data_IF_793435529640
#
_entry.id   IF_793435529640
#
_cell.length_a   1.000
_cell.length_b   1.000
_cell.length_c   1.000
_cell.angle_alpha   90.00
_cell.angle_beta   90.00
_cell.angle_gamma   90.00
#
_symmetry.space_group_name_H-M   'P 1'
#
loop_
_entity.id
_entity.type
_entity.pdbx_description
1 polymer ?
2 non-polymer ?
3 water ?
#
# COMPACT_ATOMS: atom_id res chain seq x y z
N UNK A 1 11.38 -12.17 -1.95
CA UNK A 1 11.12 -10.86 -2.60
C UNK A 1 10.00 -11.09 -3.62
N UNK A 2 9.22 -10.06 -3.94
CA UNK A 2 8.24 -10.15 -5.02
C UNK A 2 8.63 -9.18 -6.14
N UNK A 3 8.27 -9.51 -7.38
CA UNK A 3 8.62 -8.71 -8.56
C UNK A 3 7.39 -8.46 -9.42
N UNK A 4 7.40 -7.35 -10.15
CA UNK A 4 6.39 -7.08 -11.16
C UNK A 4 7.10 -6.38 -12.32
N UNK A 5 6.73 -6.75 -13.53
CA UNK A 5 7.24 -6.13 -14.73
C UNK A 5 6.08 -5.55 -15.52
N UNK A 6 6.16 -4.25 -15.85
CA UNK A 6 5.07 -3.59 -16.58
C UNK A 6 5.01 -4.00 -18.06
N UNK A 7 6.11 -4.50 -18.61
CA UNK A 7 6.10 -4.94 -19.97
C UNK A 7 5.39 -6.28 -20.03
N UNK A 8 4.34 -6.35 -20.81
CA UNK A 8 3.63 -7.61 -20.95
C UNK A 8 2.54 -7.77 -19.92
N UNK A 9 2.56 -6.85 -18.95
CA UNK A 9 1.58 -6.82 -17.88
C UNK A 9 0.19 -6.68 -18.44
N UNK A 10 -0.75 -7.35 -17.80
CA UNK A 10 -2.15 -7.27 -18.17
C UNK A 10 -2.88 -7.44 -16.85
N UNK A 11 -4.22 -7.33 -16.83
CA UNK A 11 -4.93 -7.39 -15.55
C UNK A 11 -4.63 -8.65 -14.75
N UNK A 12 -4.26 -9.71 -15.46
CA UNK A 12 -4.00 -11.02 -14.88
C UNK A 12 -2.69 -11.11 -14.10
N UNK A 13 -1.60 -10.65 -14.71
CA UNK A 13 -0.28 -10.72 -14.09
C UNK A 13 -0.16 -9.82 -12.88
N UNK A 14 -0.76 -8.64 -13.00
CA UNK A 14 -0.86 -7.72 -11.90
C UNK A 14 -1.52 -8.43 -10.72
N UNK A 15 -2.68 -9.03 -10.98
CA UNK A 15 -3.36 -9.79 -9.94
C UNK A 15 -2.46 -10.85 -9.34
N UNK A 16 -1.65 -11.48 -10.18
CA UNK A 16 -0.75 -12.51 -9.68
C UNK A 16 0.30 -11.91 -8.73
N UNK A 17 0.92 -10.81 -9.14
CA UNK A 17 1.84 -10.02 -8.29
C UNK A 17 1.15 -9.62 -6.99
N UNK A 18 -0.06 -9.09 -7.06
CA UNK A 18 -0.70 -8.66 -5.82
C UNK A 18 -0.98 -9.83 -4.89
N UNK A 19 -1.35 -10.98 -5.47
CA UNK A 19 -1.53 -12.20 -4.67
C UNK A 19 -0.23 -12.65 -3.96
N UNK A 20 0.87 -12.70 -4.71
CA UNK A 20 2.23 -12.92 -4.18
C UNK A 20 2.59 -11.96 -3.06
N UNK A 21 2.38 -10.67 -3.30
CA UNK A 21 2.66 -9.63 -2.29
C UNK A 21 1.90 -9.93 -1.00
N UNK A 22 0.59 -10.18 -1.11
CA UNK A 22 -0.18 -10.56 0.06
C UNK A 22 0.43 -11.77 0.73
N UNK A 23 0.72 -12.79 -0.06
CA UNK A 23 1.22 -14.05 0.47
C UNK A 23 2.59 -13.94 1.13
N UNK A 24 3.32 -12.89 0.81
CA UNK A 24 4.67 -12.70 1.31
C UNK A 24 4.65 -12.13 2.73
N UNK A 25 3.55 -11.53 3.10
CA UNK A 25 3.43 -10.98 4.43
C UNK A 25 3.23 -12.17 5.38
N UNK A 26 3.88 -12.16 6.55
CA UNK A 26 3.45 -13.21 7.50
C UNK A 26 2.31 -12.84 8.43
N UNK A 27 1.72 -13.89 8.96
CA UNK A 27 0.66 -13.78 9.95
C UNK A 27 0.62 -15.11 10.72
N UNK A 28 0.07 -15.04 11.94
CA UNK A 28 -0.08 -16.21 12.79
C UNK A 28 -1.52 -16.68 12.72
N UNK A 29 -2.44 -15.76 13.02
CA UNK A 29 -3.86 -16.06 13.00
C UNK A 29 -4.58 -15.59 11.75
N UNK A 30 -5.85 -15.97 11.69
CA UNK A 30 -6.83 -15.44 10.74
C UNK A 30 -8.04 -15.14 11.58
N UNK A 31 -8.39 -13.86 11.59
CA UNK A 31 -9.62 -13.40 12.19
C UNK A 31 -10.64 -13.37 11.08
N UNK A 32 -11.65 -14.23 11.20
CA UNK A 32 -12.77 -14.27 10.26
C UNK A 32 -12.28 -14.59 8.83
N UNK A 33 -11.32 -15.51 8.78
CA UNK A 33 -10.63 -15.92 7.54
C UNK A 33 -9.81 -14.83 6.83
N UNK A 34 -9.62 -13.70 7.48
CA UNK A 34 -8.72 -12.66 6.98
C UNK A 34 -7.43 -12.78 7.78
N UNK A 35 -6.28 -12.81 7.08
CA UNK A 35 -4.94 -12.86 7.69
C UNK A 35 -4.58 -11.65 8.57
N UNK A 36 -4.43 -11.90 9.86
CA UNK A 36 -4.05 -10.88 10.82
C UNK A 36 -2.52 -10.68 10.77
N UNK A 37 -2.09 -9.46 10.49
CA UNK A 37 -0.66 -9.17 10.39
C UNK A 37 -0.01 -9.18 11.79
N UNK A 38 1.22 -9.65 11.85
CA UNK A 38 1.95 -9.74 13.12
C UNK A 38 2.09 -8.38 13.82
N UNK A 39 2.16 -8.37 15.16
CA UNK A 39 2.33 -7.12 15.90
C UNK A 39 3.74 -6.54 15.80
N UNK A 40 4.75 -7.40 15.69
CA UNK A 40 6.12 -6.96 15.63
C UNK A 40 6.96 -8.04 14.96
N UNK A 41 7.95 -7.61 14.19
CA UNK A 41 8.94 -8.52 13.64
C UNK A 41 10.23 -7.77 13.74
N UNK A 42 11.31 -8.49 13.98
CA UNK A 42 12.55 -7.87 14.40
C UNK A 42 13.67 -8.25 13.47
N UNK A 43 14.48 -7.25 13.14
CA UNK A 43 15.62 -7.47 12.27
C UNK A 43 15.27 -7.11 10.85
N UNK A 44 16.04 -7.68 9.93
CA UNK A 44 15.81 -7.51 8.51
C UNK A 44 14.52 -8.18 8.08
N UNK A 45 14.10 -9.18 8.84
CA UNK A 45 12.92 -9.97 8.52
C UNK A 45 11.64 -9.16 8.55
N UNK A 46 11.73 -8.00 9.18
CA UNK A 46 10.63 -7.07 9.18
C UNK A 46 10.34 -6.45 7.82
N UNK A 47 11.30 -6.49 6.89
CA UNK A 47 11.15 -5.76 5.63
C UNK A 47 11.03 -6.69 4.44
N UNK A 48 10.05 -6.43 3.58
CA UNK A 48 9.92 -7.12 2.30
C UNK A 48 10.41 -6.18 1.18
N UNK A 49 11.10 -6.75 0.20
CA UNK A 49 11.65 -6.00 -0.92
C UNK A 49 10.87 -6.32 -2.20
N UNK A 50 10.23 -5.32 -2.78
CA UNK A 50 9.58 -5.46 -4.09
C UNK A 50 10.50 -4.97 -5.21
N UNK A 51 10.51 -5.71 -6.31
CA UNK A 51 11.29 -5.30 -7.46
C UNK A 51 10.34 -4.88 -8.55
N UNK A 52 10.34 -3.60 -8.89
CA UNK A 52 9.42 -3.10 -9.90
C UNK A 52 10.22 -2.70 -11.14
N UNK A 53 9.83 -3.24 -12.29
CA UNK A 53 10.47 -2.93 -13.57
C UNK A 53 9.50 -2.15 -14.45
N UNK A 54 9.94 -1.04 -15.04
CA UNK A 54 9.04 -0.27 -15.91
C UNK A 54 9.11 -0.85 -17.31
N UNK A 55 8.35 -0.31 -18.25
CA UNK A 55 8.24 -0.92 -19.57
C UNK A 55 9.57 -1.12 -20.26
N UNK A 56 10.44 -0.13 -20.14
CA UNK A 56 11.80 -0.18 -20.68
C UNK A 56 12.71 -1.09 -19.89
N UNK A 57 12.19 -1.63 -18.79
CA UNK A 57 12.95 -2.58 -17.99
C UNK A 57 13.86 -1.96 -16.93
N UNK A 58 13.76 -0.67 -16.68
CA UNK A 58 14.54 -0.10 -15.58
C UNK A 58 13.81 -0.46 -14.31
N UNK A 59 14.50 -0.43 -13.19
CA UNK A 59 13.93 -1.01 -12.00
C UNK A 59 14.25 -0.20 -10.77
N UNK A 60 13.31 -0.20 -9.82
CA UNK A 60 13.57 0.20 -8.44
C UNK A 60 13.29 -0.98 -7.49
N UNK A 61 13.99 -1.03 -6.36
CA UNK A 61 13.59 -1.95 -5.30
C UNK A 61 12.94 -1.22 -4.14
N UNK A 62 11.71 -1.60 -3.79
CA UNK A 62 10.96 -0.90 -2.73
C UNK A 62 10.93 -1.74 -1.46
N UNK A 63 11.00 -1.09 -0.30
CA UNK A 63 11.06 -1.80 0.97
C UNK A 63 9.77 -1.58 1.71
N UNK A 64 9.15 -2.66 2.15
CA UNK A 64 7.81 -2.59 2.71
C UNK A 64 7.86 -3.23 4.09
N UNK A 65 7.25 -2.60 5.07
CA UNK A 65 7.26 -3.15 6.43
C UNK A 65 6.16 -4.20 6.52
N UNK A 66 6.54 -5.46 6.74
CA UNK A 66 5.57 -6.55 6.70
C UNK A 66 4.56 -6.54 7.85
N UNK A 67 4.69 -5.64 8.81
CA UNK A 67 3.71 -5.62 9.89
C UNK A 67 2.55 -4.73 9.54
N UNK A 68 2.80 -3.75 8.69
CA UNK A 68 1.75 -2.80 8.34
C UNK A 68 1.68 -2.45 6.85
N UNK A 69 2.53 -3.13 6.07
CA UNK A 69 2.68 -2.92 4.65
C UNK A 69 2.88 -1.43 4.19
N UNK A 70 3.68 -0.70 4.97
CA UNK A 70 4.07 0.69 4.69
C UNK A 70 5.39 0.65 3.95
N UNK A 71 5.49 1.46 2.89
CA UNK A 71 6.69 1.59 2.01
C UNK A 71 7.70 2.34 2.87
N UNK A 72 8.96 1.89 2.99
CA UNK A 72 9.87 2.63 3.89
C UNK A 72 10.76 3.60 3.11
N UNK A 73 11.14 3.13 1.94
CA UNK A 73 11.98 3.87 1.04
C UNK A 73 12.19 2.94 -0.15
N UNK A 74 13.14 3.30 -1.01
CA UNK A 74 13.41 2.52 -2.22
C UNK A 74 14.83 2.75 -2.61
N UNK A 75 15.32 1.95 -3.55
CA UNK A 75 16.68 2.05 -4.07
C UNK A 75 16.57 2.23 -5.57
N UNK A 76 17.20 3.27 -6.11
CA UNK A 76 17.37 3.49 -7.54
C UNK A 76 18.88 3.50 -7.85
N UNK A 77 19.29 2.72 -8.83
CA UNK A 77 20.63 2.13 -8.87
C UNK A 77 21.52 2.17 -7.63
N UNK A 78 22.23 3.25 -7.36
CA UNK A 78 23.13 3.20 -6.21
C UNK A 78 22.72 4.11 -5.06
N UNK A 79 21.51 4.65 -5.14
CA UNK A 79 21.09 5.60 -4.10
C UNK A 79 19.81 5.11 -3.46
N UNK A 80 19.80 5.05 -2.13
CA UNK A 80 18.60 4.68 -1.43
C UNK A 80 17.94 5.99 -1.06
N UNK A 81 16.62 6.00 -0.99
CA UNK A 81 15.91 7.17 -0.49
C UNK A 81 15.01 6.63 0.61
N UNK A 82 14.76 7.45 1.63
CA UNK A 82 13.95 6.99 2.76
C UNK A 82 13.10 8.18 3.17
N UNK A 83 11.90 7.90 3.69
CA UNK A 83 10.99 8.94 4.21
C UNK A 83 11.53 9.58 5.46
N UNK A 84 11.07 10.79 5.79
CA UNK A 84 11.59 11.44 6.99
C UNK A 84 10.68 11.16 8.18
N UNK A 85 10.92 10.01 8.81
CA UNK A 85 10.17 9.56 9.98
C UNK A 85 10.99 8.46 10.64
N UNK A 86 10.80 8.24 11.95
CA UNK A 86 11.66 7.29 12.67
C UNK A 86 11.67 5.82 12.17
N UNK A 87 10.54 5.30 11.67
CA UNK A 87 10.47 3.92 11.16
C UNK A 87 11.38 3.67 9.97
N UNK A 88 11.47 4.67 9.11
CA UNK A 88 12.27 4.54 7.89
C UNK A 88 13.76 4.64 8.23
N UNK A 89 14.08 5.50 9.20
CA UNK A 89 15.45 5.58 9.71
C UNK A 89 15.88 4.23 10.30
N UNK A 90 14.99 3.64 11.10
CA UNK A 90 15.17 2.26 11.57
C UNK A 90 15.36 1.23 10.44
N UNK A 91 14.50 1.26 9.41
CA UNK A 91 14.71 0.39 8.22
C UNK A 91 16.06 0.52 7.58
N UNK A 92 16.54 1.77 7.50
CA UNK A 92 17.82 2.08 6.91
C UNK A 92 19.00 1.34 7.52
N UNK A 93 18.80 0.76 8.70
CA UNK A 93 19.83 -0.11 9.28
C UNK A 93 19.88 -1.48 8.60
N UNK A 94 18.77 -1.90 8.03
CA UNK A 94 18.63 -3.29 7.61
C UNK A 94 18.60 -3.49 6.10
N UNK A 95 18.10 -2.49 5.36
CA UNK A 95 18.02 -2.61 3.90
C UNK A 95 18.90 -1.62 3.12
N UNK A 96 19.11 -1.96 1.84
CA UNK A 96 19.95 -1.20 0.91
C UNK A 96 21.24 -0.71 1.55
N UNK A 97 21.98 -1.61 2.18
CA UNK A 97 23.15 -1.20 2.93
C UNK A 97 24.37 -1.00 2.02
N UNK A 98 24.32 -1.67 0.87
CA UNK A 98 25.34 -1.58 -0.17
C UNK A 98 25.19 -0.32 -1.07
N UNK A 99 24.18 0.51 -0.82
CA UNK A 99 23.98 1.73 -1.59
C UNK A 99 25.12 2.72 -1.37
N UNK A 100 25.44 3.47 -2.42
CA UNK A 100 26.59 4.37 -2.42
C UNK A 100 26.21 5.67 -1.72
N UNK A 101 24.95 5.83 -1.37
CA UNK A 101 24.44 7.14 -0.96
C UNK A 101 23.06 6.97 -0.41
N UNK A 102 22.75 7.63 0.71
CA UNK A 102 21.44 7.52 1.33
C UNK A 102 20.88 8.91 1.46
N UNK A 103 19.72 9.12 0.85
CA UNK A 103 19.10 10.42 0.84
C UNK A 103 17.81 10.33 1.62
N UNK A 104 17.51 11.34 2.41
CA UNK A 104 16.29 11.30 3.18
C UNK A 104 15.39 12.29 2.47
N UNK A 105 14.16 11.90 2.20
CA UNK A 105 13.23 12.75 1.48
C UNK A 105 12.71 13.77 2.46
N UNK A 106 12.37 14.99 1.98
CA UNK A 106 12.01 16.09 2.88
C UNK A 106 10.65 15.90 3.55
N UNK A 107 10.10 14.68 3.50
CA UNK A 107 8.79 14.43 4.07
C UNK A 107 8.66 12.98 4.58
N UNK A 108 7.68 12.82 5.46
CA UNK A 108 7.27 11.54 5.95
C UNK A 108 6.39 10.92 4.86
N UNK A 109 5.93 9.71 5.09
CA UNK A 109 5.29 8.99 4.01
C UNK A 109 3.81 8.80 4.20
N UNK A 110 3.19 9.66 5.00
CA UNK A 110 1.75 9.57 5.16
C UNK A 110 1.08 10.44 4.10
N UNK A 111 -0.18 10.15 3.79
CA UNK A 111 -0.80 10.81 2.66
C UNK A 111 -0.79 12.31 2.83
N UNK A 112 -1.03 12.77 4.05
CA UNK A 112 -1.24 14.20 4.25
C UNK A 112 0.01 15.01 3.92
N UNK A 113 1.16 14.57 4.42
CA UNK A 113 2.41 15.24 4.08
C UNK A 113 2.76 15.02 2.62
N UNK A 114 2.47 13.84 2.09
CA UNK A 114 2.77 13.55 0.70
C UNK A 114 1.92 14.37 -0.29
N UNK A 115 0.66 14.65 0.05
CA UNK A 115 -0.21 15.44 -0.83
C UNK A 115 0.22 16.89 -0.84
N UNK A 116 0.52 17.41 0.34
CA UNK A 116 1.08 18.75 0.45
C UNK A 116 2.31 18.90 -0.44
N UNK A 117 3.26 17.97 -0.28
CA UNK A 117 4.48 17.99 -1.08
C UNK A 117 4.26 17.91 -2.59
N UNK A 118 3.27 17.15 -3.01
CA UNK A 118 3.08 16.94 -4.42
C UNK A 118 2.34 18.10 -5.05
N UNK A 119 1.69 18.92 -4.23
CA UNK A 119 0.80 19.92 -4.79
C UNK A 119 -0.61 19.48 -5.21
N UNK A 120 -0.88 18.19 -5.31
CA UNK A 120 -2.23 17.68 -5.63
C UNK A 120 -2.76 16.78 -4.48
N UNK A 121 -4.08 16.79 -4.21
CA UNK A 121 -4.63 15.74 -3.35
C UNK A 121 -4.81 14.44 -4.13
N UNK A 122 -5.01 13.33 -3.43
CA UNK A 122 -5.04 12.03 -4.10
C UNK A 122 -6.13 11.97 -5.14
N UNK A 123 -7.20 12.70 -4.86
CA UNK A 123 -8.39 12.70 -5.67
C UNK A 123 -8.14 13.13 -7.12
N UNK A 124 -6.97 13.71 -7.35
CA UNK A 124 -6.64 14.33 -8.62
C UNK A 124 -5.35 13.80 -9.24
N UNK A 125 -4.91 12.63 -8.79
CA UNK A 125 -3.79 11.94 -9.42
C UNK A 125 -4.37 10.68 -10.02
N UNK A 126 -4.29 10.54 -11.36
CA UNK A 126 -4.63 9.29 -12.02
C UNK A 126 -3.73 8.14 -11.59
N UNK A 127 -4.35 7.02 -11.26
CA UNK A 127 -3.58 5.86 -10.91
C UNK A 127 -3.89 4.86 -12.00
N UNK A 128 -3.01 3.88 -12.15
CA UNK A 128 -3.24 2.87 -13.12
C UNK A 128 -1.94 2.12 -13.28
N UNK A 129 -1.91 1.21 -14.24
CA UNK A 129 -0.65 0.56 -14.56
C UNK A 129 0.26 1.43 -15.42
N UNK A 130 -0.31 2.28 -16.30
CA UNK A 130 0.51 3.26 -17.00
C UNK A 130 1.15 4.28 -16.09
N UNK A 131 0.38 4.76 -15.14
CA UNK A 131 0.92 5.62 -14.10
C UNK A 131 2.02 4.99 -13.24
N UNK A 132 1.91 3.70 -12.93
CA UNK A 132 2.95 3.03 -12.13
C UNK A 132 4.25 3.00 -12.93
N UNK A 133 4.13 2.75 -14.22
CA UNK A 133 5.30 2.73 -15.08
C UNK A 133 6.03 4.09 -15.04
N UNK A 134 5.23 5.13 -15.16
CA UNK A 134 5.65 6.50 -15.02
C UNK A 134 6.27 6.75 -13.66
N UNK A 135 5.55 6.44 -12.58
CA UNK A 135 6.10 6.54 -11.22
C UNK A 135 7.51 5.96 -11.12
N UNK A 136 7.65 4.72 -11.56
CA UNK A 136 8.94 4.07 -11.48
C UNK A 136 10.01 4.94 -12.18
N UNK A 137 9.72 5.40 -13.39
CA UNK A 137 10.64 6.27 -14.16
C UNK A 137 11.00 7.56 -13.45
N UNK A 138 10.00 8.19 -12.87
CA UNK A 138 10.19 9.38 -12.05
C UNK A 138 11.15 9.15 -10.87
N UNK A 139 10.96 8.03 -10.17
CA UNK A 139 11.72 7.75 -8.97
C UNK A 139 13.18 7.45 -9.28
N UNK A 140 13.47 7.14 -10.55
CA UNK A 140 14.83 6.75 -10.91
C UNK A 140 15.80 7.93 -10.93
N UNK A 141 15.25 9.14 -11.02
CA UNK A 141 16.09 10.32 -11.04
C UNK A 141 15.48 11.28 -10.05
N UNK A 142 16.23 11.57 -9.00
CA UNK A 142 15.76 12.38 -7.88
C UNK A 142 15.14 13.73 -8.29
N UNK A 143 13.92 13.95 -7.82
CA UNK A 143 13.26 15.25 -7.84
C UNK A 143 12.23 15.12 -6.74
N UNK A 144 12.38 15.82 -5.63
CA UNK A 144 11.53 15.52 -4.47
C UNK A 144 10.07 15.90 -4.65
N UNK A 145 9.78 16.89 -5.50
CA UNK A 145 8.39 17.29 -5.70
C UNK A 145 7.71 16.27 -6.59
N UNK A 146 8.44 15.83 -7.62
CA UNK A 146 7.92 14.86 -8.57
C UNK A 146 7.86 13.44 -7.97
N UNK A 147 8.79 13.12 -7.10
CA UNK A 147 8.70 11.90 -6.32
C UNK A 147 7.54 11.81 -5.31
N UNK A 148 7.02 12.92 -4.78
CA UNK A 148 5.83 12.81 -3.92
C UNK A 148 4.58 12.31 -4.65
N UNK A 149 4.35 12.81 -5.85
CA UNK A 149 3.34 12.23 -6.70
C UNK A 149 3.59 10.82 -7.16
N UNK A 150 4.81 10.48 -7.58
CA UNK A 150 5.08 9.09 -7.96
C UNK A 150 4.80 8.14 -6.77
N UNK A 151 5.13 8.57 -5.56
CA UNK A 151 4.95 7.71 -4.39
C UNK A 151 3.49 7.62 -3.94
N UNK A 152 2.69 8.63 -4.27
CA UNK A 152 1.24 8.52 -4.07
C UNK A 152 0.61 7.51 -5.03
N UNK A 153 1.24 7.32 -6.18
CA UNK A 153 0.76 6.36 -7.16
C UNK A 153 1.33 4.98 -6.86
N UNK A 154 2.56 4.93 -6.40
CA UNK A 154 3.18 3.68 -6.00
C UNK A 154 2.49 3.01 -4.79
N UNK A 155 2.25 3.77 -3.72
CA UNK A 155 1.56 3.25 -2.54
C UNK A 155 0.22 2.63 -2.89
N UNK A 156 -0.56 3.33 -3.70
CA UNK A 156 -1.92 2.93 -4.03
C UNK A 156 -2.01 1.72 -4.94
N UNK A 157 -1.11 1.61 -5.93
CA UNK A 157 -1.11 0.48 -6.86
C UNK A 157 -0.48 -0.79 -6.29
N UNK A 158 0.24 -0.69 -5.17
CA UNK A 158 0.75 -1.88 -4.52
C UNK A 158 0.16 -2.12 -3.12
N UNK A 159 0.56 -1.31 -2.15
CA UNK A 159 0.12 -1.48 -0.78
C UNK A 159 -1.41 -1.43 -0.61
N UNK A 160 -2.06 -0.42 -1.16
CA UNK A 160 -3.54 -0.32 -1.02
C UNK A 160 -4.33 -1.41 -1.77
N UNK A 161 -3.73 -1.89 -2.86
CA UNK A 161 -4.27 -3.02 -3.60
C UNK A 161 -4.12 -4.35 -2.86
N UNK A 162 -2.97 -4.56 -2.21
CA UNK A 162 -2.76 -5.76 -1.36
C UNK A 162 -3.82 -5.79 -0.26
N UNK A 163 -4.04 -4.64 0.35
CA UNK A 163 -4.98 -4.48 1.46
C UNK A 163 -6.45 -4.74 1.15
N UNK A 164 -6.92 -4.32 -0.03
CA UNK A 164 -8.33 -4.40 -0.37
C UNK A 164 -8.53 -4.93 -1.77
N UNK A 165 -9.34 -5.98 -1.93
CA UNK A 165 -9.65 -6.52 -3.25
C UNK A 165 -10.40 -5.51 -4.17
N UNK A 166 -11.16 -4.58 -3.60
CA UNK A 166 -11.83 -3.59 -4.43
C UNK A 166 -10.76 -2.76 -5.16
N UNK A 167 -9.74 -2.36 -4.42
CA UNK A 167 -8.77 -1.46 -5.02
C UNK A 167 -7.88 -2.20 -6.04
N UNK A 168 -7.57 -3.44 -5.75
CA UNK A 168 -6.86 -4.23 -6.74
C UNK A 168 -7.61 -4.32 -8.07
N UNK A 169 -8.93 -4.42 -7.97
CA UNK A 169 -9.78 -4.55 -9.14
C UNK A 169 -9.98 -3.24 -9.92
N UNK A 170 -10.01 -2.12 -9.20
CA UNK A 170 -9.87 -0.81 -9.81
C UNK A 170 -8.65 -0.63 -10.73
N UNK A 171 -7.52 -1.19 -10.33
CA UNK A 171 -6.25 -1.05 -11.03
C UNK A 171 -6.18 -1.99 -12.23
N UNK A 172 -6.85 -3.13 -12.13
CA UNK A 172 -6.97 -4.02 -13.27
C UNK A 172 -7.81 -3.40 -14.34
N UNK A 173 -8.84 -2.67 -13.91
CA UNK A 173 -9.60 -1.75 -14.76
C UNK A 173 -8.76 -0.63 -15.41
N UNK A 174 -7.64 -0.25 -14.77
CA UNK A 174 -6.85 0.87 -15.25
C UNK A 174 -5.51 0.40 -15.79
N UNK A 175 -5.50 -0.82 -16.32
CA UNK A 175 -4.29 -1.40 -16.92
C UNK A 175 -3.82 -0.79 -18.22
N UNK A 176 -4.68 -0.10 -18.96
CA UNK A 176 -4.18 0.58 -20.17
C UNK A 176 -4.61 2.05 -20.25
N UNK A 177 -5.18 2.58 -19.19
CA UNK A 177 -5.60 3.97 -19.15
C UNK A 177 -5.70 4.30 -17.67
N UNK A 178 -5.17 5.46 -17.24
CA UNK A 178 -5.19 5.82 -15.81
C UNK A 178 -6.44 6.59 -15.54
N UNK A 179 -6.85 6.63 -14.28
CA UNK A 179 -8.03 7.39 -13.92
C UNK A 179 -7.88 7.71 -12.48
N UNK A 180 -8.46 8.83 -12.07
CA UNK A 180 -8.33 9.22 -10.69
C UNK A 180 -9.07 8.16 -9.85
N UNK A 181 -8.66 7.96 -8.58
CA UNK A 181 -9.36 6.99 -7.75
C UNK A 181 -10.80 7.43 -7.53
N UNK A 182 -11.69 6.44 -7.36
CA UNK A 182 -13.04 6.71 -6.86
C UNK A 182 -13.01 7.13 -5.38
N UNK A 183 -14.09 7.78 -4.96
CA UNK A 183 -14.32 8.07 -3.55
C UNK A 183 -14.29 6.82 -2.68
N UNK A 184 -14.92 5.76 -3.15
CA UNK A 184 -14.90 4.49 -2.43
C UNK A 184 -13.47 4.15 -2.13
N UNK A 185 -12.63 4.21 -3.16
CA UNK A 185 -11.22 3.94 -3.00
C UNK A 185 -10.58 4.81 -1.94
N UNK A 186 -10.76 6.14 -2.01
CA UNK A 186 -10.21 7.02 -0.97
C UNK A 186 -10.79 6.65 0.43
N UNK A 187 -12.09 6.32 0.46
CA UNK A 187 -12.76 5.90 1.69
C UNK A 187 -12.08 4.68 2.33
N UNK A 188 -11.88 3.66 1.50
CA UNK A 188 -11.27 2.43 1.93
C UNK A 188 -9.86 2.65 2.46
N UNK A 189 -9.03 3.43 1.75
CA UNK A 189 -7.65 3.68 2.16
C UNK A 189 -7.58 4.27 3.56
N UNK A 190 -8.48 5.20 3.78
CA UNK A 190 -8.53 5.87 5.06
C UNK A 190 -9.05 5.02 6.21
N UNK A 191 -9.87 4.02 5.89
CA UNK A 191 -10.53 3.24 6.92
C UNK A 191 -9.84 1.96 7.31
N UNK A 192 -8.65 1.69 6.77
CA UNK A 192 -8.05 0.38 6.97
C UNK A 192 -7.84 0.11 8.43
N UNK A 193 -7.32 1.13 9.10
CA UNK A 193 -6.98 1.06 10.50
C UNK A 193 -8.23 0.79 11.38
N UNK A 194 -9.25 1.63 11.24
CA UNK A 194 -10.49 1.46 11.99
C UNK A 194 -11.20 0.15 11.69
N UNK A 195 -11.32 -0.19 10.41
CA UNK A 195 -11.83 -1.50 10.00
C UNK A 195 -11.10 -2.67 10.62
N UNK A 196 -9.78 -2.69 10.58
CA UNK A 196 -9.00 -3.71 11.27
C UNK A 196 -9.29 -3.83 12.76
N UNK A 197 -9.52 -2.69 13.39
CA UNK A 197 -9.77 -2.64 14.83
C UNK A 197 -11.14 -3.26 15.12
N UNK A 198 -12.17 -2.77 14.42
CA UNK A 198 -13.54 -3.17 14.65
C UNK A 198 -13.79 -4.65 14.34
N UNK A 199 -13.21 -5.12 13.27
CA UNK A 199 -13.20 -6.57 12.98
C UNK A 199 -12.55 -7.41 14.11
N UNK A 200 -11.48 -6.91 14.72
CA UNK A 200 -10.75 -7.66 15.74
C UNK A 200 -11.51 -7.68 17.07
N UNK A 201 -12.15 -6.55 17.34
CA UNK A 201 -13.00 -6.36 18.49
C UNK A 201 -14.29 -7.16 18.41
N UNK A 202 -14.72 -7.48 17.18
CA UNK A 202 -15.95 -8.20 16.93
C UNK A 202 -15.94 -9.65 17.42
N UNK A 203 -14.77 -10.30 17.43
CA UNK A 203 -14.60 -11.58 18.13
C UNK A 203 -14.92 -11.39 19.61
N UNK A 204 -15.80 -12.25 20.15
CA UNK A 204 -16.28 -12.03 21.51
C UNK A 204 -17.31 -10.92 21.57
N UNK A 205 -17.74 -10.40 20.44
CA UNK A 205 -18.97 -9.61 20.42
C UNK A 205 -19.91 -10.15 19.35
N UNK A 206 -19.71 -11.42 19.00
CA UNK A 206 -20.58 -12.09 18.03
C UNK A 206 -20.47 -11.53 16.60
N UNK A 207 -19.27 -11.05 16.23
CA UNK A 207 -19.04 -10.54 14.90
C UNK A 207 -19.63 -9.16 14.72
N UNK A 208 -20.01 -8.53 15.83
CA UNK A 208 -20.65 -7.21 15.83
C UNK A 208 -19.60 -6.14 16.17
N UNK A 209 -19.68 -4.97 15.51
CA UNK A 209 -18.62 -3.95 15.62
C UNK A 209 -19.05 -3.10 16.82
N UNK A 210 -18.11 -2.73 17.71
CA UNK A 210 -18.42 -1.84 18.85
C UNK A 210 -18.78 -0.44 18.37
N UNK A 211 -18.03 0.04 17.40
CA UNK A 211 -18.33 1.34 16.82
C UNK A 211 -18.44 1.16 15.31
N UNK A 212 -19.58 1.59 14.73
CA UNK A 212 -19.81 1.63 13.29
C UNK A 212 -18.80 2.43 12.48
N UNK A 213 -18.43 1.86 11.35
CA UNK A 213 -17.53 2.48 10.40
C UNK A 213 -18.38 2.98 9.26
N UNK A 214 -18.28 4.27 8.99
CA UNK A 214 -19.03 4.86 7.89
C UNK A 214 -18.06 5.04 6.70
N UNK A 215 -18.40 4.35 5.61
CA UNK A 215 -17.65 4.48 4.36
C UNK A 215 -18.50 5.29 3.39
N UNK A 216 -17.88 6.11 2.56
CA UNK A 216 -18.63 6.81 1.51
C UNK A 216 -18.89 5.76 0.47
N UNK A 217 -17.81 5.09 0.14
CA UNK A 217 -17.79 3.95 -0.75
C UNK A 217 -18.89 3.93 -1.80
N UNK A 218 -19.19 2.74 -2.30
CA UNK A 218 -20.17 2.60 -3.36
C UNK A 218 -21.57 2.50 -2.79
N UNK A 219 -21.95 3.61 -2.17
CA UNK A 219 -23.33 3.98 -2.01
C UNK A 219 -23.32 5.51 -2.16
N UNK A 220 -22.58 5.97 -3.17
CA UNK A 220 -22.51 7.39 -3.51
C UNK A 220 -21.84 8.25 -2.45
N UNK A 221 -22.37 8.14 -1.25
CA UNK A 221 -21.81 8.76 -0.04
C UNK A 221 -22.58 8.04 1.08
N UNK A 222 -21.88 7.68 2.15
CA UNK A 222 -22.51 7.35 3.43
C UNK A 222 -23.11 5.95 3.49
N UNK A 223 -22.22 4.96 3.54
CA UNK A 223 -22.56 3.60 3.93
C UNK A 223 -22.09 3.43 5.37
N UNK A 224 -22.61 2.44 6.08
CA UNK A 224 -22.23 2.22 7.46
C UNK A 224 -22.08 0.75 7.73
N UNK A 225 -20.85 0.31 8.01
CA UNK A 225 -20.57 -1.11 8.32
C UNK A 225 -20.76 -1.36 9.82
N UNK A 226 -21.53 -2.39 10.16
CA UNK A 226 -21.96 -2.59 11.56
C UNK A 226 -21.46 -3.91 12.10
N UNK A 227 -21.27 -4.88 11.22
CA UNK A 227 -20.99 -6.24 11.64
C UNK A 227 -20.20 -6.94 10.55
N UNK A 228 -19.68 -8.12 10.86
CA UNK A 228 -18.73 -8.82 9.98
C UNK A 228 -19.35 -9.53 8.79
N UNK A 229 -20.66 -9.51 8.65
CA UNK A 229 -21.20 -10.18 7.47
C UNK A 229 -21.26 -9.22 6.32
N UNK A 230 -20.94 -7.96 6.57
CA UNK A 230 -20.78 -6.99 5.52
C UNK A 230 -19.80 -7.47 4.44
N UNK A 231 -20.11 -7.12 3.19
CA UNK A 231 -19.25 -7.49 2.06
C UNK A 231 -17.84 -6.89 2.12
N UNK A 232 -17.71 -5.71 2.72
CA UNK A 232 -16.40 -5.13 2.90
C UNK A 232 -15.56 -6.08 3.74
N UNK A 233 -16.21 -6.86 4.60
CA UNK A 233 -15.50 -7.86 5.40
C UNK A 233 -15.37 -9.24 4.74
N UNK A 234 -16.46 -9.76 4.20
CA UNK A 234 -16.46 -11.12 3.63
C UNK A 234 -15.64 -11.20 2.35
N UNK A 235 -15.62 -10.09 1.60
CA UNK A 235 -15.17 -10.11 0.23
C UNK A 235 -14.07 -9.10 -0.15
N UNK A 236 -13.89 -8.05 0.65
CA UNK A 236 -13.00 -6.95 0.26
C UNK A 236 -11.70 -6.84 1.04
N UNK A 237 -11.77 -6.48 2.31
CA UNK A 237 -10.56 -6.35 3.16
C UNK A 237 -9.78 -7.66 3.17
N UNK A 238 -8.49 -7.57 2.89
CA UNK A 238 -7.67 -8.74 2.65
C UNK A 238 -6.55 -8.99 3.67
N UNK A 239 -6.18 -7.97 4.43
CA UNK A 239 -5.14 -8.06 5.47
C UNK A 239 -5.61 -7.14 6.59
N UNK A 240 -5.40 -7.56 7.84
CA UNK A 240 -5.77 -6.75 9.01
C UNK A 240 -4.52 -6.32 9.73
N UNK A 241 -4.50 -5.03 10.05
CA UNK A 241 -3.48 -4.42 10.89
C UNK A 241 -3.71 -4.91 12.32
N UNK A 242 -2.67 -5.47 12.93
CA UNK A 242 -2.75 -5.94 14.30
C UNK A 242 -3.00 -4.79 15.27
N UNK A 243 -3.95 -5.00 16.18
CA UNK A 243 -4.43 -3.93 17.07
C UNK A 243 -3.34 -3.27 17.90
N UNK A 244 -2.29 -4.03 18.18
CA UNK A 244 -1.15 -3.51 18.93
C UNK A 244 -0.50 -2.35 18.18
N UNK A 245 -0.65 -2.35 16.86
CA UNK A 245 -0.04 -1.36 16.00
C UNK A 245 -1.02 -0.25 15.61
N UNK A 246 -2.20 -0.24 16.23
CA UNK A 246 -3.21 0.72 15.82
C UNK A 246 -3.22 1.90 16.79
#
# INVERSE_FOLDING_TARGET
DVSFRLSGADPRSYGMFIKDLRNALPFREKVYNIPLLLPSVSGAGRYLLMHLFNRDGKTITVAVDVTNIYIMGYLADTTSYFFNEPAAELASQYVFRDARRKITLPYSGDYERLQIAAGKPREKIPIGLPALDSAISTLLHYDSTAAAGALLVLIQTTAEAARFKYIEQQIQERAYRDEVPSLATISLENSWSGLSKQIQLAQGNNGIFRTPIVLVDNKGNRVQITNVTSKVVTSNIQLLLNTRNIAEGDNGDVSTTHGFSSY
#
